data_IF_544770072049
#
_entry.id   IF_544770072049
#
_cell.length_a   1.000
_cell.length_b   1.000
_cell.length_c   1.000
_cell.angle_alpha   90.00
_cell.angle_beta   90.00
_cell.angle_gamma   90.00
#
_symmetry.space_group_name_H-M   'P 1'
#
loop_
_entity.id
_entity.type
_entity.pdbx_description
1 polymer ?
#
# COMPACT_ATOMS: atom_id res chain seq x y z
N UNK A 1 14.96 -1.06 7.02
CA UNK A 1 14.38 -0.46 5.56
C UNK A 1 13.34 -0.47 5.65
N UNK A 2 13.40 1.34 5.35
CA UNK A 2 11.40 1.30 5.33
C UNK A 2 11.01 0.98 3.84
N UNK A 3 9.73 0.40 4.29
CA UNK A 3 9.10 -0.08 3.43
C UNK A 3 7.58 0.94 2.91
N UNK A 4 6.79 0.50 2.10
CA UNK A 4 5.54 0.77 2.08
C UNK A 4 4.67 -0.34 1.62
N UNK A 5 3.18 0.10 1.88
CA UNK A 5 2.21 -0.95 1.14
C UNK A 5 1.36 0.11 0.33
N UNK A 6 1.39 -0.10 -0.89
CA UNK A 6 0.53 0.67 -2.14
C UNK A 6 -0.80 0.24 -2.32
N UNK A 7 -1.66 0.77 -2.30
CA UNK A 7 -2.66 0.28 -2.82
C UNK A 7 -3.37 1.46 -3.95
N UNK A 8 -3.46 1.12 -5.24
CA UNK A 8 -3.69 2.16 -6.61
C UNK A 8 -5.13 1.35 -6.66
N UNK A 9 -6.71 1.76 -6.18
CA UNK A 9 -7.92 1.25 -5.93
C UNK A 9 -8.35 1.81 -7.37
N UNK A 10 -9.33 1.27 -8.22
CA UNK A 10 -10.40 1.50 -9.07
C UNK A 10 -11.37 1.29 -8.82
N UNK A 11 -12.48 2.13 -9.20
CA UNK A 11 -14.16 1.89 -9.07
C UNK A 11 -14.73 1.46 -7.78
N UNK A 12 -14.08 2.72 -6.71
CA UNK A 12 -14.53 1.82 -5.32
C UNK A 12 -15.99 2.18 -5.41
N UNK A 13 -16.74 1.50 -4.92
CA UNK A 13 -18.40 1.85 -4.51
C UNK A 13 -18.78 2.51 -3.33
N UNK A 14 -19.14 3.44 -3.28
CA UNK A 14 -19.53 4.29 -1.89
C UNK A 14 -20.40 3.60 -1.24
N UNK A 15 -20.53 2.74 -0.24
CA UNK A 15 -21.36 1.70 0.33
C UNK A 15 -20.85 1.91 1.99
N UNK A 16 -21.75 1.59 3.03
CA UNK A 16 -21.44 1.03 3.81
C UNK A 16 -20.02 0.20 4.31
N UNK A 17 -19.92 -0.85 3.83
CA UNK A 17 -18.83 -1.64 3.57
C UNK A 17 -17.90 -0.71 3.50
N UNK A 18 -17.67 -0.07 3.01
CA UNK A 18 -16.33 0.70 2.46
C UNK A 18 -15.87 1.70 3.36
N UNK A 19 -16.94 2.51 4.71
CA UNK A 19 -17.12 3.35 5.47
C UNK A 19 -16.56 2.49 6.59
N UNK A 20 -17.05 1.20 6.73
CA UNK A 20 -16.97 0.17 7.96
C UNK A 20 -15.14 0.18 7.73
N UNK A 21 -14.16 -0.44 6.70
CA UNK A 21 -13.40 -0.67 6.44
C UNK A 21 -12.55 0.61 6.76
N UNK A 22 -12.85 1.55 6.33
CA UNK A 22 -11.80 3.10 6.86
C UNK A 22 -12.18 3.14 8.30
N UNK A 23 -13.12 3.14 8.94
CA UNK A 23 -13.55 3.14 10.46
C UNK A 23 -12.30 2.34 11.36
N UNK A 24 -12.34 1.05 10.95
CA UNK A 24 -11.40 -0.12 11.34
C UNK A 24 -10.17 -0.26 11.13
N UNK A 25 -9.51 0.39 9.60
CA UNK A 25 -8.28 -0.32 9.30
C UNK A 25 -7.05 0.58 10.35
N UNK A 26 -7.83 1.63 10.95
CA UNK A 26 -6.40 2.13 11.97
C UNK A 26 -6.07 1.50 12.90
N UNK A 27 -7.26 0.67 13.53
CA UNK A 27 -6.76 0.25 14.95
C UNK A 27 -5.56 -1.14 14.19
N UNK A 28 -5.92 -1.87 12.90
CA UNK A 28 -5.11 -2.91 12.28
C UNK A 28 -3.94 -2.30 12.39
N UNK A 29 -3.44 -1.14 12.02
CA UNK A 29 -2.22 -0.68 11.71
C UNK A 29 -1.38 -0.50 13.12
N UNK A 30 -1.79 -0.34 14.05
CA UNK A 30 -0.88 -0.05 15.13
C UNK A 30 0.13 -0.80 15.46
N UNK A 31 -0.39 -2.23 15.91
CA UNK A 31 0.40 -2.75 16.29
C UNK A 31 1.53 -2.89 15.53
N UNK A 32 1.70 -2.65 14.40
CA UNK A 32 2.53 -2.74 13.45
C UNK A 32 3.10 -1.32 13.03
N UNK A 33 3.09 -0.51 13.65
CA UNK A 33 3.44 1.36 13.35
C UNK A 33 3.32 1.86 12.31
N UNK A 34 2.52 0.70 11.30
CA UNK A 34 2.06 1.66 10.31
C UNK A 34 1.00 2.69 9.92
N UNK A 35 1.37 3.82 9.04
CA UNK A 35 0.95 4.99 9.42
C UNK A 35 0.57 5.73 7.19
N UNK A 36 -0.58 6.17 7.23
CA UNK A 36 -0.77 6.61 5.94
C UNK A 36 0.42 7.42 5.73
N UNK A 37 0.90 7.77 4.70
CA UNK A 37 1.44 8.85 3.95
C UNK A 37 1.17 9.16 2.59
N UNK A 38 -0.18 8.45 2.26
CA UNK A 38 -0.73 9.49 1.13
C UNK A 38 -2.11 8.31 1.27
N UNK A 39 -3.20 8.92 1.05
CA UNK A 39 -4.28 9.04 1.53
C UNK A 39 -5.71 9.98 0.87
N UNK A 40 -6.16 9.98 -0.63
CA UNK A 40 -6.93 10.80 -0.43
C UNK A 40 -6.24 12.15 -1.04
N UNK A 41 -5.06 12.28 -1.28
CA UNK A 41 -4.27 13.11 -1.91
C UNK A 41 -4.80 13.63 -3.47
N UNK A 42 -4.66 15.05 -3.63
CA UNK A 42 -4.99 15.75 -4.79
C UNK A 42 -4.15 15.03 -5.93
N UNK A 43 -4.45 14.68 -7.13
CA UNK A 43 -3.49 14.56 -8.07
C UNK A 43 -3.52 15.34 -9.07
N UNK A 44 -1.85 16.00 -9.43
CA UNK A 44 -2.17 17.30 -10.57
C UNK A 44 -1.02 16.19 -11.34
N UNK A 45 -1.94 15.62 -12.64
CA UNK A 45 -1.55 15.28 -13.91
C UNK A 45 -0.52 16.09 -14.58
N UNK A 46 1.04 15.77 -14.91
CA UNK A 46 1.60 16.21 -15.60
C UNK A 46 1.54 15.78 -16.56
N UNK A 47 1.98 14.19 -17.00
CA UNK A 47 2.13 13.49 -17.94
C UNK A 47 1.41 12.28 -18.15
N UNK A 48 0.53 11.98 -19.19
CA UNK A 48 0.11 10.62 -19.30
C UNK A 48 -1.62 10.49 -18.93
N UNK A 49 -2.01 9.50 -18.29
CA UNK A 49 -3.63 9.46 -17.36
C UNK A 49 -3.44 8.44 -16.14
N UNK A 50 -4.23 9.10 -15.29
CA UNK A 50 -4.36 8.15 -13.74
C UNK A 50 -5.82 8.53 -13.37
N UNK A 51 -6.26 7.30 -13.51
CA UNK A 51 -7.19 7.37 -12.51
C UNK A 51 -7.74 6.41 -11.46
N UNK A 52 -8.48 6.31 -10.58
CA UNK A 52 -8.68 6.12 -9.16
C UNK A 52 -7.93 6.71 -7.69
N UNK A 53 -7.85 5.30 -7.05
CA UNK A 53 -7.14 6.05 -5.84
C UNK A 53 -6.02 5.60 -5.93
N UNK A 54 -4.96 6.63 -5.28
CA UNK A 54 -3.85 5.83 -4.51
C UNK A 54 -3.48 6.10 -3.42
N UNK A 55 -3.25 5.14 -2.49
CA UNK A 55 -3.18 4.82 -0.94
C UNK A 55 -1.58 4.15 -0.88
N UNK A 56 -0.62 4.91 0.37
CA UNK A 56 0.50 4.58 0.65
C UNK A 56 0.81 4.55 2.04
N UNK A 57 0.91 3.72 2.40
CA UNK A 57 0.70 3.16 3.89
C UNK A 57 2.71 2.67 4.36
N UNK A 58 3.15 3.68 5.47
CA UNK A 58 4.58 3.37 5.54
C UNK A 58 4.69 2.58 6.85
N UNK A 59 5.61 1.61 7.05
CA UNK A 59 6.05 0.75 7.67
C UNK A 59 7.46 0.95 7.68
N UNK A 60 7.92 0.55 9.42
CA UNK A 60 9.68 0.60 9.60
C UNK A 60 10.43 -0.60 8.39
N UNK A 61 9.88 -1.36 8.34
CA UNK A 61 9.97 -2.73 7.73
C UNK A 61 9.16 -3.33 6.89
N UNK A 62 9.64 -3.69 5.51
CA UNK A 62 8.71 -4.81 4.42
C UNK A 62 8.19 -5.75 5.80
N UNK A 63 8.80 -6.08 6.53
CA UNK A 63 8.47 -7.67 7.36
C UNK A 63 7.39 -6.97 8.38
N UNK A 64 7.11 -5.74 9.00
CA UNK A 64 5.98 -5.28 9.72
C UNK A 64 4.70 -5.01 8.68
N UNK A 65 5.01 -4.59 7.19
CA UNK A 65 4.13 -4.64 6.02
C UNK A 65 3.36 -6.08 6.06
N UNK A 66 4.44 -7.01 5.78
CA UNK A 66 3.50 -8.19 5.90
C UNK A 66 2.53 -9.04 6.73
N UNK A 67 3.52 -8.77 8.19
CA UNK A 67 2.60 -9.09 9.51
C UNK A 67 1.38 -8.10 9.53
N UNK A 68 1.47 -7.11 9.03
CA UNK A 68 -0.25 -6.28 8.85
C UNK A 68 -0.92 -6.90 8.39
N UNK A 69 -0.48 -7.31 7.26
CA UNK A 69 -1.40 -7.86 5.87
C UNK A 69 -2.16 -8.90 6.19
N UNK A 70 -1.08 -10.18 7.14
CA UNK A 70 -1.41 -11.20 6.93
C UNK A 70 -2.25 -11.63 8.47
N UNK A 71 -2.22 -10.43 9.07
CA UNK A 71 -2.71 -10.36 10.86
C UNK A 71 -4.33 -10.88 10.09
N UNK A 72 -4.81 -11.35 11.54
CA UNK A 72 -6.11 -11.63 11.55
C UNK A 72 -7.00 -10.43 11.99
N UNK A 73 -6.82 -9.73 12.16
CA UNK A 73 -7.32 -8.11 12.38
C UNK A 73 -7.45 -7.50 10.99
N UNK A 74 -6.51 -7.42 10.27
CA UNK A 74 -6.80 -6.70 9.10
C UNK A 74 -7.23 -7.87 8.02
N UNK A 75 -7.11 -8.96 7.72
CA UNK A 75 -8.01 -10.07 6.98
C UNK A 75 -9.07 -10.12 7.60
N UNK A 76 -9.73 -9.68 8.93
CA UNK A 76 -11.18 -9.70 8.94
C UNK A 76 -12.06 -8.48 8.02
N UNK A 77 -11.25 -7.24 8.28
CA UNK A 77 -11.62 -6.48 7.31
C UNK A 77 -11.30 -6.37 6.02
N UNK A 78 -10.69 -7.20 5.48
CA UNK A 78 -10.48 -6.94 3.74
C UNK A 78 -11.35 -7.43 3.01
N UNK A 79 -12.44 -7.71 3.17
CA UNK A 79 -13.24 -8.49 2.54
C UNK A 79 -14.17 -7.25 1.90
N UNK A 80 -14.59 -6.40 3.39
CA UNK A 80 -15.20 -5.20 3.15
C UNK A 80 -14.88 -4.08 1.57
N UNK A 81 -13.34 -4.64 1.88
CA UNK A 81 -12.91 -3.41 0.46
C UNK A 81 -12.80 -4.25 -0.77
N UNK A 82 -12.54 -5.46 -0.41
CA UNK A 82 -12.37 -6.37 -1.84
C UNK A 82 -13.60 -6.38 -2.55
N UNK A 83 -14.56 -6.82 -2.10
CA UNK A 83 -15.88 -6.85 -2.53
C UNK A 83 -16.67 -5.72 -3.16
N UNK A 84 -15.87 -4.62 -2.82
CA UNK A 84 -16.44 -3.34 -3.28
C UNK A 84 -15.20 -2.20 -3.90
N UNK A 85 -14.05 -2.50 -4.15
CA UNK A 85 -13.31 -2.04 -5.04
C UNK A 85 -12.51 -2.82 -5.36
N UNK A 86 -11.75 -2.29 -6.80
CA UNK A 86 -10.56 -3.22 -7.61
C UNK A 86 -9.62 -2.51 -7.07
N UNK A 87 -8.46 -3.37 -7.66
CA UNK A 87 -6.97 -2.45 -7.98
C UNK A 87 -6.36 -3.37 -7.44
N UNK A 88 -4.80 -3.37 -7.10
CA UNK A 88 -3.77 -3.72 -6.90
C UNK A 88 -3.41 -3.22 -5.74
N UNK A 89 -2.51 -4.27 -4.71
CA UNK A 89 -2.00 -3.95 -3.72
C UNK A 89 -0.68 -4.52 -3.62
N UNK A 90 0.56 -4.17 -3.16
CA UNK A 90 2.21 -4.48 -3.46
C UNK A 90 2.68 -3.83 -2.06
N UNK A 91 3.41 -4.49 -2.16
CA UNK A 91 4.98 -3.91 -0.89
C UNK A 91 5.84 -3.93 -1.87
N UNK A 92 6.67 -2.64 -1.74
CA UNK A 92 7.99 -2.30 -1.92
C UNK A 92 8.41 -1.15 -1.15
N UNK A 93 9.99 -1.62 -1.42
CA UNK A 93 10.89 -0.73 -0.42
C UNK A 93 11.23 0.73 -0.64
N UNK A 94 11.67 1.37 0.22
CA UNK A 94 12.06 2.32 0.12
C UNK A 94 13.66 2.11 -0.38
N UNK A 95 14.54 3.84 -1.34
CA UNK A 95 15.90 3.52 -1.63
C UNK A 95 16.54 3.27 -0.54
N UNK A 96 17.52 2.71 0.10
CA UNK A 96 18.71 2.86 0.50
C UNK A 96 19.87 4.00 0.33
N UNK A 97 19.99 4.70 1.32
CA UNK A 97 20.27 6.27 1.18
C UNK A 97 22.15 5.78 1.44
N UNK A 98 23.07 7.42 0.44
CA UNK A 98 22.63 7.46 -0.93
C UNK A 98 22.09 6.92 -1.73
N UNK A 99 21.31 7.65 -2.46
CA UNK A 99 21.24 6.78 -3.71
C UNK A 99 21.44 7.83 -5.13
N UNK A 100 21.70 7.42 -6.15
CA UNK A 100 21.68 8.00 -7.18
C UNK A 100 20.58 7.26 -8.05
N UNK A 101 20.07 8.10 -9.23
CA UNK A 101 19.42 7.46 -10.45
C UNK A 101 19.59 6.42 -10.77
N UNK A 102 20.87 6.05 -11.20
CA UNK A 102 21.48 5.23 -12.07
C UNK A 102 21.89 4.08 -11.62
N UNK A 103 21.51 4.15 -9.99
CA UNK A 103 21.59 2.67 -9.19
C UNK A 103 20.26 1.70 -9.82
N UNK A 104 19.34 1.92 -9.87
CA UNK A 104 18.24 1.21 -10.53
C UNK A 104 19.00 0.67 -11.01
N UNK A 105 19.87 0.76 -11.79
CA UNK A 105 20.39 -0.61 -12.96
C UNK A 105 21.19 -1.54 -12.80
N UNK A 106 21.66 -1.05 -11.16
CA UNK A 106 22.04 -2.23 -10.62
C UNK A 106 21.04 -3.98 -10.66
N UNK A 107 21.85 -5.01 -11.10
CA UNK A 107 21.00 -6.20 -10.88
C UNK A 107 21.61 -6.53 -9.31
N UNK A 108 20.20 -6.31 -8.56
CA UNK A 108 20.24 -6.12 -7.01
C UNK A 108 19.42 -7.43 -6.17
N UNK A 109 18.83 -8.13 -6.76
CA UNK A 109 17.98 -9.35 -6.22
C UNK A 109 16.86 -9.63 -7.33
N UNK A 110 16.78 -9.54 -6.52
CA UNK A 110 16.21 -9.78 -7.45
C UNK A 110 15.22 -10.39 -7.14
N UNK A 111 15.03 -10.01 -6.88
CA UNK A 111 13.85 -10.30 -7.37
C UNK A 111 13.17 -10.53 -7.41
N UNK A 112 13.00 -10.68 -7.20
CA UNK A 112 12.15 -10.81 -7.60
C UNK A 112 11.53 -11.24 -7.73
N UNK A 113 11.69 -11.32 -7.77
CA UNK A 113 10.91 -12.03 -7.83
C UNK A 113 10.21 -12.46 -7.34
N UNK A 114 10.37 -12.14 -7.15
CA UNK A 114 9.45 -12.59 -7.54
C UNK A 114 8.93 -12.79 -7.81
N UNK A 115 8.88 -12.48 -7.58
CA UNK A 115 7.88 -12.54 -7.39
C UNK A 115 7.16 -12.99 -8.15
N UNK A 116 7.03 -12.97 -8.10
CA UNK A 116 6.45 -12.87 -8.28
C UNK A 116 6.34 -13.05 -8.50
#
# INVERSE_FOLDING_TARGET
MTAYAIAHLHDVEPCPAIVEYLEKIDATLAPYGGRFVIHGGRVERLEGKFSGDLIMIEFASRELARQWYRSSAYQAILPLRTQHARGEVFLIDQVEMPHRATDVLRPTHDNDASNT
#
